data_IF_277390549148
#
_entry.id   IF_277390549148
#
_cell.length_a   1.000
_cell.length_b   1.000
_cell.length_c   1.000
_cell.angle_alpha   90.00
_cell.angle_beta   90.00
_cell.angle_gamma   90.00
#
_symmetry.space_group_name_H-M   'P 1'
#
loop_
_entity.id
_entity.type
_entity.pdbx_description
1 polymer ?
#
# COMPACT_ATOMS: atom_id res chain seq x y z
N UNK A 1 -17.76 12.44 40.56
CA UNK A 1 -16.58 12.45 40.14
C UNK A 1 -16.74 11.99 39.23
N UNK A 2 -16.49 12.31 37.59
CA UNK A 2 -16.25 12.17 36.60
C UNK A 2 -14.59 11.68 36.26
N UNK A 3 -14.33 10.81 36.08
CA UNK A 3 -13.19 10.46 35.78
C UNK A 3 -13.02 10.63 34.45
N UNK A 4 -12.55 11.86 34.54
CA UNK A 4 -11.80 12.63 33.01
C UNK A 4 -11.18 11.42 32.56
N UNK A 5 -11.05 10.69 31.50
CA UNK A 5 -10.50 9.63 30.42
C UNK A 5 -9.01 10.52 29.99
N UNK A 6 -8.24 10.60 30.60
CA UNK A 6 -7.15 10.77 30.06
C UNK A 6 -7.29 10.20 28.51
N UNK A 7 -7.07 11.69 27.86
CA UNK A 7 -6.73 11.16 26.24
C UNK A 7 -5.26 9.88 26.22
N UNK A 8 -5.96 8.95 25.48
CA UNK A 8 -5.11 7.31 25.48
C UNK A 8 -3.74 8.01 24.61
N UNK A 9 -2.60 8.42 25.58
CA UNK A 9 -1.54 8.55 24.08
C UNK A 9 -1.02 7.37 23.41
N UNK A 10 -0.46 7.84 22.34
CA UNK A 10 -0.44 6.85 21.34
C UNK A 10 1.14 5.91 21.79
N UNK A 11 1.05 5.03 21.86
CA UNK A 11 2.30 4.24 22.19
C UNK A 11 2.92 2.79 20.69
N UNK A 12 4.34 3.75 20.54
CA UNK A 12 4.13 3.52 19.04
C UNK A 12 4.52 1.95 19.47
N UNK A 13 5.30 1.09 20.41
CA UNK A 13 5.25 -0.12 20.79
C UNK A 13 3.81 -1.03 20.36
N UNK A 14 2.90 -0.68 21.18
CA UNK A 14 1.85 -1.30 20.69
C UNK A 14 1.39 -0.92 18.90
N UNK A 15 1.28 0.33 18.36
CA UNK A 15 0.98 0.26 16.95
C UNK A 15 1.93 -0.36 16.37
N UNK A 16 3.09 -0.86 16.78
CA UNK A 16 4.22 -1.60 15.80
C UNK A 16 3.68 -2.97 15.89
N UNK A 17 3.16 -3.63 17.29
CA UNK A 17 2.48 -4.86 17.00
C UNK A 17 1.35 -4.83 16.28
N UNK A 18 0.41 -4.47 16.46
CA UNK A 18 -0.16 -3.80 15.38
C UNK A 18 -0.14 -4.03 14.21
N UNK A 19 0.80 -3.44 13.69
CA UNK A 19 1.18 -3.52 12.25
C UNK A 19 2.01 -4.57 11.89
N UNK A 20 2.57 -5.11 12.76
CA UNK A 20 2.83 -6.65 12.64
C UNK A 20 2.09 -6.91 12.33
N UNK A 21 1.33 -7.54 13.71
CA UNK A 21 -0.08 -8.52 13.65
C UNK A 21 -0.99 -8.58 11.88
N UNK A 22 -1.19 -7.30 11.52
CA UNK A 22 -1.82 -6.81 10.22
C UNK A 22 -1.16 -7.56 9.12
N UNK A 23 0.59 -6.98 9.12
CA UNK A 23 1.08 -7.50 7.99
C UNK A 23 1.26 -9.02 7.98
N UNK A 24 1.52 -9.95 9.37
CA UNK A 24 1.28 -11.09 9.05
C UNK A 24 0.61 -12.18 8.95
N UNK A 25 -0.78 -11.35 9.57
CA UNK A 25 -1.81 -11.96 8.70
C UNK A 25 -2.49 -11.71 7.48
N UNK A 26 -2.26 -10.25 6.53
CA UNK A 26 -2.12 -10.19 5.34
C UNK A 26 -1.47 -10.85 4.54
N UNK A 27 -0.20 -11.64 4.50
CA UNK A 27 0.75 -12.26 4.14
C UNK A 27 0.02 -13.76 4.00
N UNK A 28 -0.14 -14.19 5.36
CA UNK A 28 -1.15 -15.23 5.37
C UNK A 28 -1.99 -15.78 4.53
N UNK A 29 -2.83 -14.56 4.38
CA UNK A 29 -4.33 -15.10 3.93
C UNK A 29 -3.96 -14.47 2.13
N UNK A 30 -2.76 -13.87 1.83
CA UNK A 30 -2.64 -13.92 0.42
C UNK A 30 -2.18 -14.99 -0.08
N UNK A 31 -1.07 -15.56 0.80
CA UNK A 31 -0.90 -16.69 0.63
C UNK A 31 -1.95 -18.08 0.35
N UNK A 32 -2.57 -18.10 1.75
CA UNK A 32 -3.90 -19.05 1.49
C UNK A 32 -5.32 -18.94 0.45
N UNK A 33 -5.21 -17.49 -0.01
CA UNK A 33 -6.03 -17.22 -1.24
C UNK A 33 -5.46 -17.85 -2.61
N UNK A 34 -4.21 -17.49 -2.78
CA UNK A 34 -3.28 -18.02 -3.48
C UNK A 34 -3.17 -19.36 -3.91
N UNK A 35 -3.13 -20.07 -2.17
CA UNK A 35 -3.09 -21.63 -2.32
C UNK A 35 -4.69 -21.95 -2.90
N UNK A 36 -5.62 -22.01 -2.40
CA UNK A 36 -7.15 -21.97 -2.95
C UNK A 36 -7.56 -22.00 -3.98
N UNK A 37 -6.97 -20.98 -4.96
CA UNK A 37 -6.82 -20.58 -6.21
C UNK A 37 -6.24 -21.79 -6.98
N UNK A 38 -4.90 -22.23 -6.99
CA UNK A 38 -4.28 -22.54 -7.21
C UNK A 38 -5.33 -24.78 -7.21
N UNK A 39 -5.76 -24.33 -6.07
CA UNK A 39 -6.31 -25.61 -6.07
C UNK A 39 -8.08 -25.98 -6.36
N UNK A 40 -8.52 -25.17 -7.01
CA UNK A 40 -9.69 -25.03 -7.94
C UNK A 40 -10.87 -24.98 -6.76
N UNK A 41 -10.05 -24.68 -5.66
CA UNK A 41 -11.78 -24.23 -4.41
C UNK A 41 -12.37 -22.95 -4.63
N UNK A 42 -12.28 -22.30 -5.10
CA UNK A 42 -12.69 -20.90 -5.90
C UNK A 42 -12.97 -21.06 -7.42
N UNK A 43 -13.60 -21.39 -7.88
CA UNK A 43 -14.35 -21.70 -8.86
C UNK A 43 -14.55 -20.09 -9.90
N UNK A 44 -15.24 -19.41 -9.27
CA UNK A 44 -15.69 -18.23 -9.56
C UNK A 44 -14.70 -17.08 -9.50
N UNK A 45 -14.83 -16.27 -10.88
CA UNK A 45 -13.30 -15.33 -11.23
C UNK A 45 -14.09 -14.18 -10.84
N UNK A 46 -15.27 -13.83 -10.37
CA UNK A 46 -15.85 -12.57 -9.68
C UNK A 46 -15.22 -12.55 -8.05
N UNK A 47 -15.79 -14.01 -7.82
CA UNK A 47 -15.43 -14.29 -6.53
C UNK A 47 -13.80 -13.96 -5.83
N UNK A 48 -13.59 -14.69 -6.81
CA UNK A 48 -11.51 -15.13 -6.94
C UNK A 48 -11.19 -13.40 -6.64
N UNK A 49 -11.57 -12.56 -7.25
CA UNK A 49 -11.20 -11.11 -7.56
C UNK A 49 -11.31 -10.50 -6.19
N UNK A 50 -12.90 -10.67 -5.33
CA UNK A 50 -12.87 -10.15 -4.36
C UNK A 50 -12.32 -10.84 -3.27
N UNK A 51 -11.87 -12.00 -2.90
CA UNK A 51 -11.16 -12.78 -2.09
C UNK A 51 -9.87 -12.27 -2.26
N UNK A 52 -9.05 -11.62 -3.33
CA UNK A 52 -7.38 -11.41 -3.65
C UNK A 52 -7.69 -9.99 -2.78
N UNK A 53 -8.11 -9.13 -2.89
CA UNK A 53 -8.68 -7.73 -2.49
C UNK A 53 -8.82 -7.68 -0.94
N UNK A 54 -9.76 -8.50 -0.31
CA UNK A 54 -10.01 -9.06 1.10
C UNK A 54 -9.08 -9.65 1.64
N UNK A 55 -8.24 -10.43 1.35
CA UNK A 55 -7.38 -10.98 1.64
C UNK A 55 -5.96 -9.51 2.63
N UNK A 56 -6.29 -8.83 1.82
CA UNK A 56 -4.74 -7.74 1.98
C UNK A 56 -5.96 -6.85 2.54
N UNK A 57 -6.91 -6.47 2.26
CA UNK A 57 -7.95 -5.29 3.08
C UNK A 57 -8.60 -5.50 4.10
N UNK A 58 -8.25 -6.66 5.00
CA UNK A 58 -9.13 -7.61 6.11
C UNK A 58 -8.12 -6.94 6.79
N UNK A 59 -6.76 -7.64 6.89
CA UNK A 59 -5.91 -7.54 8.09
C UNK A 59 -5.09 -6.17 8.08
N UNK A 60 -4.99 -5.29 7.28
CA UNK A 60 -4.78 -4.21 7.02
C UNK A 60 -5.76 -3.33 7.92
N UNK A 61 -6.58 -2.95 7.26
CA UNK A 61 -7.68 -2.31 8.15
C UNK A 61 -8.12 -2.29 9.50
N UNK A 62 -8.06 -3.92 9.61
CA UNK A 62 -8.38 -4.56 10.84
C UNK A 62 -6.55 -4.44 12.13
N UNK A 63 -5.68 -3.63 11.71
CA UNK A 63 -4.78 -3.61 12.40
C UNK A 63 -4.95 -2.23 12.49
N UNK A 64 -5.10 -1.17 11.62
CA UNK A 64 -5.61 -0.08 11.65
C UNK A 64 -6.83 0.52 12.77
N UNK A 65 -8.11 -0.28 12.62
CA UNK A 65 -8.81 0.13 13.16
C UNK A 65 -8.33 -0.53 14.83
N UNK A 66 -7.71 -1.45 14.94
CA UNK A 66 -7.26 -1.85 16.36
C UNK A 66 -6.40 -0.43 16.61
N UNK A 67 -5.40 -0.10 16.16
CA UNK A 67 -4.63 0.90 16.81
C UNK A 67 -5.59 2.06 16.69
N UNK A 68 -6.60 2.66 15.84
CA UNK A 68 -7.11 3.76 16.12
C UNK A 68 -8.49 3.88 17.39
N UNK A 69 -8.81 3.05 17.13
CA UNK A 69 -10.07 2.59 18.11
C UNK A 69 -10.11 2.45 19.53
N UNK A 70 -8.79 1.63 19.67
CA UNK A 70 -8.12 0.99 21.33
C UNK A 70 -7.12 1.77 21.63
N UNK A 71 -6.10 2.11 20.65
CA UNK A 71 -4.68 2.78 21.04
C UNK A 71 -4.65 4.29 20.71
N UNK A 72 -5.57 4.43 20.40
CA UNK A 72 -5.28 6.04 19.96
C UNK A 72 -4.52 6.99 18.97
N UNK A 73 -4.15 5.63 18.09
CA UNK A 73 -3.00 6.79 17.29
C UNK A 73 -4.26 7.27 16.04
N UNK A 74 -3.28 8.80 16.24
CA UNK A 74 -3.54 9.56 15.07
C UNK A 74 -3.29 8.74 13.77
N UNK A 75 -3.84 8.51 12.83
CA UNK A 75 -3.58 8.29 11.31
C UNK A 75 -3.36 9.61 10.33
N UNK A 76 -3.22 10.69 11.10
CA UNK A 76 -3.42 12.21 10.09
C UNK A 76 -3.99 11.70 8.83
N UNK A 77 -5.12 10.98 8.52
CA UNK A 77 -5.56 11.21 7.27
C UNK A 77 -6.29 12.64 6.98
N UNK A 78 -5.83 13.68 6.65
CA UNK A 78 -5.73 15.10 6.03
C UNK A 78 -5.17 15.28 4.59
N UNK A 79 -6.07 16.07 3.71
CA UNK A 79 -6.13 16.14 2.62
C UNK A 79 -5.84 17.68 2.45
N UNK A 80 -5.38 18.31 1.79
CA UNK A 80 -5.12 19.74 1.54
C UNK A 80 -4.84 19.95 -0.32
N UNK A 81 -4.85 20.99 -0.86
CA UNK A 81 -5.15 21.17 -2.02
C UNK A 81 -3.46 21.07 -2.69
N UNK A 82 -2.72 21.58 -1.92
CA UNK A 82 -1.06 21.25 -2.44
C UNK A 82 -0.77 19.54 -2.47
N UNK A 83 -1.17 19.04 -1.60
CA UNK A 83 -1.03 17.35 -1.46
C UNK A 83 -1.67 16.75 -3.14
N UNK A 84 -2.19 17.95 -4.21
CA UNK A 84 -2.28 17.53 -5.30
C UNK A 84 -0.73 17.40 -6.51
N UNK A 85 -0.88 18.43 -5.96
CA UNK A 85 0.72 18.96 -6.28
C UNK A 85 1.56 18.04 -6.32
N UNK A 86 1.79 17.66 -5.15
CA UNK A 86 3.09 16.94 -4.71
C UNK A 86 2.85 15.39 -5.10
N UNK A 87 1.53 15.04 -4.74
CA UNK A 87 1.33 13.84 -4.92
C UNK A 87 1.10 13.48 -6.28
N UNK A 88 0.57 14.48 -7.56
CA UNK A 88 0.61 13.96 -8.69
C UNK A 88 2.51 13.75 -9.38
N UNK A 89 3.12 14.96 -8.86
CA UNK A 89 4.33 15.07 -8.94
C UNK A 89 5.31 13.91 -8.86
N UNK A 90 5.02 13.70 -7.41
CA UNK A 90 5.68 12.22 -6.74
C UNK A 90 5.22 10.78 -7.55
N UNK A 91 4.13 10.80 -7.82
CA UNK A 91 3.29 9.73 -8.50
C UNK A 91 4.00 9.64 -9.90
N UNK A 92 3.75 10.15 -10.60
CA UNK A 92 4.30 10.45 -12.10
C UNK A 92 6.07 10.54 -11.97
N UNK A 93 6.55 11.01 -11.13
CA UNK A 93 8.32 10.47 -10.87
C UNK A 93 8.39 9.29 -10.88
N UNK A 94 7.74 8.21 -9.75
CA UNK A 94 7.82 7.00 -9.25
C UNK A 94 7.53 6.00 -10.29
N UNK A 95 6.16 6.93 -11.12
CA UNK A 95 6.09 5.74 -12.55
C UNK A 95 7.09 5.60 -13.59
N UNK A 96 7.36 6.53 -13.86
CA UNK A 96 8.59 7.40 -14.82
C UNK A 96 9.28 6.36 -14.75
N UNK A 97 10.00 6.67 -13.01
CA UNK A 97 11.08 5.02 -13.04
C UNK A 97 11.15 3.79 -13.26
N UNK A 98 10.06 3.59 -12.51
CA UNK A 98 9.18 1.98 -12.77
C UNK A 98 9.08 2.02 -14.52
N UNK A 99 8.78 2.46 -15.10
CA UNK A 99 8.48 2.42 -16.46
C UNK A 99 9.60 1.80 -17.37
N UNK A 100 10.86 2.66 -16.80
CA UNK A 100 12.12 2.73 -17.08
C UNK A 100 12.67 1.10 -16.32
N UNK A 101 12.67 0.63 -15.53
CA UNK A 101 13.09 -0.64 -14.84
C UNK A 101 12.31 -1.41 -15.74
N UNK A 102 10.93 -1.33 -16.11
CA UNK A 102 9.86 -2.51 -16.87
C UNK A 102 10.66 -2.52 -18.08
N UNK A 103 11.06 -1.81 -18.75
CA UNK A 103 11.80 -1.50 -19.71
C UNK A 103 13.04 -1.89 -20.08
N UNK A 104 14.33 -2.25 -19.15
CA UNK A 104 15.74 -2.48 -18.87
C UNK A 104 15.29 -4.10 -18.27
N UNK A 105 13.94 -4.55 -17.62
CA UNK A 105 14.03 -6.10 -17.29
C UNK A 105 13.00 -6.55 -18.22
N UNK A 106 12.35 -6.13 -18.86
CA UNK A 106 11.15 -6.86 -19.66
C UNK A 106 11.38 -6.60 -21.45
N UNK A 107 12.39 -5.40 -21.48
CA UNK A 107 12.35 -4.99 -22.85
C UNK A 107 11.31 -4.37 -23.67
N UNK A 108 9.97 -3.96 -22.87
CA UNK A 108 8.37 -3.45 -23.29
C UNK A 108 8.51 -2.39 -21.80
N UNK A 109 7.25 -1.75 -22.15
CA UNK A 109 7.03 -1.21 -20.80
C UNK A 109 5.91 -2.09 -20.28
N UNK A 110 5.27 -2.06 -19.05
CA UNK A 110 4.37 -3.29 -18.35
C UNK A 110 2.97 -2.76 -18.91
N UNK A 111 2.94 -2.16 -19.78
CA UNK A 111 1.47 -2.57 -20.34
C UNK A 111 1.04 -4.05 -20.74
N UNK A 112 1.94 -5.17 -20.60
CA UNK A 112 1.68 -6.89 -20.84
C UNK A 112 0.87 -6.91 -20.73
N UNK A 113 -0.44 -8.01 -21.33
CA UNK A 113 -1.56 -8.30 -21.34
C UNK A 113 -2.46 -8.14 -20.24
N UNK A 114 -3.01 -7.19 -19.25
CA UNK A 114 -3.93 -7.06 -18.25
C UNK A 114 -4.85 -8.43 -18.75
N UNK A 115 -4.54 -9.83 -18.15
CA UNK A 115 -6.12 -10.66 -18.67
C UNK A 115 -6.65 -10.66 -17.48
N UNK A 116 -7.79 -9.43 -17.79
CA UNK A 116 -9.16 -9.13 -17.43
C UNK A 116 -9.20 -10.37 -18.51
N UNK A 117 -10.48 -10.97 -18.34
CA UNK A 117 -10.98 -11.90 -19.17
C UNK A 117 -11.56 -11.05 -20.69
N UNK A 118 -12.65 -11.70 -21.34
CA UNK A 118 -13.15 -10.48 -22.26
C UNK A 118 -14.04 -9.59 -21.38
N UNK A 119 -13.76 -8.24 -22.29
CA UNK A 119 -13.74 -6.69 -21.48
C UNK A 119 -15.46 -6.72 -21.66
N UNK A 120 -16.05 -7.34 -20.55
CA UNK A 120 -17.33 -6.48 -20.36
C UNK A 120 -17.22 -5.40 -19.62
N UNK A 121 -18.19 -4.73 -19.90
CA UNK A 121 -17.71 -3.25 -19.32
C UNK A 121 -18.89 -3.18 -18.31
N UNK A 122 -19.29 -4.32 -17.61
CA UNK A 122 -20.27 -3.96 -16.35
C UNK A 122 -19.52 -3.49 -14.97
N UNK A 123 -20.37 -3.44 -13.97
CA UNK A 123 -19.87 -2.77 -12.78
C UNK A 123 -18.99 -3.71 -12.07
N UNK A 124 -18.93 -4.94 -12.11
CA UNK A 124 -17.99 -5.62 -11.34
C UNK A 124 -16.86 -5.64 -12.17
N UNK A 125 -16.08 -5.78 -13.39
CA UNK A 125 -15.06 -5.27 -14.22
C UNK A 125 -14.60 -4.01 -13.60
N UNK A 126 -15.76 -3.00 -13.76
CA UNK A 126 -15.02 -1.59 -13.10
C UNK A 126 -14.60 -1.33 -11.67
N UNK A 127 -15.31 -2.28 -11.08
CA UNK A 127 -14.78 -2.86 -9.37
C UNK A 127 -12.98 -3.50 -9.81
N UNK A 128 -12.76 -4.56 -10.50
CA UNK A 128 -11.99 -5.17 -10.32
C UNK A 128 -10.80 -4.54 -11.14
N UNK A 129 -11.22 -3.66 -12.13
CA UNK A 129 -10.23 -3.52 -12.97
C UNK A 129 -9.72 -2.05 -12.24
N UNK A 130 -10.15 -1.06 -12.24
CA UNK A 130 -10.46 0.68 -12.04
C UNK A 130 -10.35 0.90 -10.23
N UNK A 131 -11.99 0.67 -9.46
CA UNK A 131 -12.22 1.38 -8.28
C UNK A 131 -11.44 0.45 -7.10
N UNK A 132 -11.25 -1.00 -7.35
CA UNK A 132 -10.09 -1.59 -6.44
C UNK A 132 -8.79 -0.98 -6.49
N UNK A 133 -8.05 -1.36 -7.70
CA UNK A 133 -6.71 -1.51 -7.53
C UNK A 133 -6.12 0.60 -7.48
N UNK A 134 -6.85 1.33 -8.27
CA UNK A 134 -6.50 2.81 -8.11
C UNK A 134 -7.36 3.50 -6.92
N UNK A 135 -7.81 3.22 -6.54
CA UNK A 135 -9.08 4.16 -5.57
C UNK A 135 -9.02 3.98 -4.31
N UNK A 136 -9.64 2.37 -3.86
CA UNK A 136 -9.51 1.47 -2.54
C UNK A 136 -8.45 1.24 -2.25
N UNK A 137 -7.73 0.42 -3.10
CA UNK A 137 -6.36 0.01 -2.59
C UNK A 137 -5.61 0.85 -2.01
N UNK A 138 -5.05 2.27 -2.32
CA UNK A 138 -4.06 3.40 -2.08
C UNK A 138 -4.10 3.92 -1.07
N UNK A 139 -5.94 3.91 -0.59
CA UNK A 139 -6.10 4.67 0.53
C UNK A 139 -6.14 3.59 1.90
N UNK A 140 -6.51 2.18 1.09
CA UNK A 140 -6.18 1.51 2.11
C UNK A 140 -4.58 1.05 2.90
N UNK A 141 -3.72 0.87 1.80
CA UNK A 141 -2.76 0.74 2.29
C UNK A 141 -1.75 1.89 2.65
N UNK A 142 -2.15 3.26 2.34
CA UNK A 142 -1.83 4.37 2.53
C UNK A 142 -1.60 4.30 4.69
N UNK A 143 -3.18 4.40 4.75
CA UNK A 143 -3.55 4.19 6.09
C UNK A 143 -2.87 2.72 6.90
N UNK A 144 -2.54 1.95 6.17
CA UNK A 144 -1.38 1.38 6.97
C UNK A 144 0.03 1.56 7.11
N UNK A 145 0.80 1.79 5.77
CA UNK A 145 2.12 1.84 5.94
C UNK A 145 2.42 2.83 6.25
N UNK A 146 1.60 3.78 6.31
CA UNK A 146 2.11 5.66 6.62
C UNK A 146 1.33 6.08 7.01
N UNK A 147 0.27 5.98 7.49
CA UNK A 147 -0.37 5.95 8.72
C UNK A 147 0.08 5.15 10.07
N UNK A 148 -0.06 3.61 9.77
CA UNK A 148 0.30 3.35 11.43
C UNK A 148 1.93 2.71 11.33
N UNK A 149 2.34 2.02 9.92
CA UNK A 149 3.44 1.33 10.56
C UNK A 149 5.06 2.65 10.68
N UNK A 150 4.59 3.35 9.45
CA UNK A 150 5.74 4.23 9.18
C UNK A 150 5.80 4.99 10.82
N UNK A 151 4.78 5.49 11.63
CA UNK A 151 4.59 6.52 12.99
C UNK A 151 4.87 5.25 13.96
N UNK A 152 4.73 3.76 14.12
CA UNK A 152 4.90 2.99 14.99
C UNK A 152 6.36 3.04 15.02
N UNK A 153 6.99 3.08 13.71
CA UNK A 153 8.57 2.54 13.74
C UNK A 153 9.02 3.82 14.13
N UNK A 154 9.11 4.78 13.83
CA UNK A 154 9.49 6.07 13.82
C UNK A 154 9.75 6.76 15.23
N UNK A 155 8.36 6.29 15.90
CA UNK A 155 8.36 6.66 17.71
C UNK A 155 8.49 5.66 18.13
N UNK A 156 8.93 3.84 18.13
CA UNK A 156 9.58 3.49 19.28
C UNK A 156 11.31 3.40 18.30
N UNK A 157 11.78 3.82 17.27
CA UNK A 157 13.25 4.66 17.28
C UNK A 157 13.52 5.59 17.92
N UNK A 158 12.38 6.80 18.02
CA UNK A 158 12.86 7.66 18.95
C UNK A 158 12.46 6.89 20.38
N UNK A 159 11.92 6.63 21.14
CA UNK A 159 11.76 5.85 22.34
C UNK A 159 13.03 5.43 22.64
N UNK A 160 13.71 4.56 22.00
CA UNK A 160 14.79 3.84 22.05
C UNK A 160 16.24 4.99 21.68
N UNK A 161 15.75 5.84 21.93
CA UNK A 161 16.68 7.08 22.03
C UNK A 161 17.37 7.47 20.49
N UNK A 162 16.92 7.02 19.74
CA UNK A 162 17.56 7.54 17.85
C UNK A 162 17.15 8.65 17.88
N UNK A 163 18.31 9.88 17.12
CA UNK A 163 17.90 10.92 16.56
C UNK A 163 17.14 11.08 15.94
N UNK A 164 16.65 12.01 16.05
CA UNK A 164 15.42 13.00 14.98
C UNK A 164 15.72 12.18 13.55
N UNK A 165 16.79 12.63 12.75
CA UNK A 165 17.60 12.25 11.37
C UNK A 165 17.21 10.85 11.24
N UNK A 166 17.88 10.16 11.92
CA UNK A 166 18.10 8.46 11.85
C UNK A 166 16.55 7.64 11.87
N UNK A 167 15.78 8.09 13.29
CA UNK A 167 14.61 7.35 13.05
C UNK A 167 13.90 7.83 12.38
N UNK A 168 13.94 9.41 11.22
CA UNK A 168 13.00 9.05 10.17
C UNK A 168 13.30 8.37 8.86
N UNK A 169 14.80 8.13 8.76
CA UNK A 169 15.19 7.99 7.91
C UNK A 169 14.92 6.16 7.99
N UNK A 170 15.23 5.77 9.25
CA UNK A 170 15.08 3.87 9.99
C UNK A 170 13.57 3.72 8.83
N UNK A 171 12.37 4.86 9.78
CA UNK A 171 10.94 4.68 9.41
C UNK A 171 10.42 4.85 7.93
N UNK A 172 11.20 5.66 7.28
CA UNK A 172 11.27 5.51 5.67
C UNK A 172 11.62 4.39 5.07
N UNK A 173 12.69 3.97 5.26
CA UNK A 173 13.25 2.86 4.65
C UNK A 173 12.55 1.05 5.04
N UNK A 174 11.67 1.48 6.22
CA UNK A 174 11.43 0.20 6.80
C UNK A 174 9.73 0.06 6.05
N UNK A 175 9.61 1.25 6.12
CA UNK A 175 7.97 1.16 5.31
C UNK A 175 7.85 1.09 4.17
N UNK A 176 9.08 1.67 3.35
CA UNK A 176 8.91 1.64 2.18
C UNK A 176 9.55 0.23 1.73
N UNK A 177 10.63 -0.85 2.53
CA UNK A 177 10.76 -2.07 2.15
C UNK A 177 9.76 -3.04 2.56
N UNK A 178 8.98 -3.04 3.58
CA UNK A 178 8.13 -3.81 3.98
C UNK A 178 6.81 -3.80 2.64
N UNK A 179 6.58 -2.14 2.30
CA UNK A 179 5.56 -2.32 1.26
C UNK A 179 6.36 -3.08 -0.20
N UNK A 180 7.26 -2.87 -0.16
CA UNK A 180 7.48 -3.47 -1.75
C UNK A 180 7.99 -4.98 -1.45
N UNK A 181 8.48 -5.74 -0.47
CA UNK A 181 8.32 -7.28 -0.04
C UNK A 181 6.89 -7.74 -0.41
N UNK A 182 6.06 -7.05 0.13
CA UNK A 182 4.43 -7.69 -0.21
C UNK A 182 3.95 -7.56 -1.50
N UNK A 183 4.43 -6.64 -2.07
CA UNK A 183 4.25 -6.60 -3.55
C UNK A 183 4.97 -7.58 -4.38
N UNK A 184 6.06 -8.44 -4.06
CA UNK A 184 6.76 -9.60 -4.71
C UNK A 184 5.52 -10.99 -4.02
N UNK A 185 5.25 -11.05 -3.30
CA UNK A 185 4.40 -12.21 -3.00
C UNK A 185 3.72 -13.31 -3.91
N UNK A 186 3.34 -12.73 -4.79
CA UNK A 186 2.61 -13.14 -6.12
C UNK A 186 3.01 -13.18 -7.67
N UNK A 187 4.42 -12.38 -7.46
CA UNK A 187 5.36 -12.33 -8.67
C UNK A 187 5.87 -13.66 -9.40
N UNK A 188 5.47 -14.44 -10.62
CA UNK A 188 5.12 -15.46 -10.87
C UNK A 188 6.80 -15.73 -11.39
N UNK A 189 7.91 -14.91 -11.51
CA UNK A 189 9.13 -14.82 -12.31
C UNK A 189 9.81 -14.08 -11.12
N UNK A 190 11.89 -14.41 -10.99
CA UNK A 190 12.71 -13.78 -10.70
C UNK A 190 12.61 -12.11 -11.40
N UNK A 191 12.46 -12.72 -12.23
CA UNK A 191 12.68 -11.03 -13.11
C UNK A 191 10.97 -9.82 -12.47
N UNK A 192 10.53 -10.99 -12.60
CA UNK A 192 8.86 -9.50 -11.80
C UNK A 192 9.15 -9.47 -10.13
N UNK A 193 9.74 -10.55 -9.72
CA UNK A 193 10.11 -9.97 -8.29
C UNK A 193 11.42 -9.02 -7.92
N UNK A 194 12.07 -8.70 -8.76
CA UNK A 194 13.29 -7.66 -8.67
C UNK A 194 12.69 -6.95 -9.30
N UNK A 195 12.11 -6.33 -10.65
CA UNK A 195 11.72 -5.32 -11.22
C UNK A 195 10.28 -4.90 -10.48
N UNK A 196 9.69 -5.85 -10.15
CA UNK A 196 8.01 -5.13 -9.26
C UNK A 196 9.00 -4.69 -7.88
N UNK A 197 9.55 -5.71 -7.46
CA UNK A 197 10.16 -5.35 -5.89
C UNK A 197 10.62 -3.60 -5.77
N UNK A 198 12.02 -3.28 -6.51
CA UNK A 198 12.48 -2.40 -6.77
C UNK A 198 11.92 -1.30 -7.33
N UNK A 199 10.92 -1.52 -8.26
CA UNK A 199 9.60 -0.28 -8.44
C UNK A 199 8.83 0.18 -7.26
N UNK A 200 8.32 -1.03 -6.41
CA UNK A 200 7.03 -0.36 -5.67
C UNK A 200 8.37 -0.16 -4.18
N UNK A 201 9.39 -0.71 -4.12
CA UNK A 201 10.41 -0.11 -3.14
C UNK A 201 10.65 1.57 -3.51
N UNK A 202 10.76 2.01 -4.56
CA UNK A 202 10.85 3.22 -4.78
C UNK A 202 9.84 4.04 -4.70
N UNK A 203 8.76 3.62 -4.92
CA UNK A 203 7.40 4.23 -4.60
C UNK A 203 7.42 4.11 -3.62
N UNK A 204 7.21 3.01 -2.48
CA UNK A 204 6.95 3.37 -1.17
C UNK A 204 7.94 4.26 -0.57
N UNK A 205 9.22 3.97 -0.77
CA UNK A 205 9.83 5.56 -0.12
C UNK A 205 9.69 6.32 -0.42
N UNK A 206 9.57 6.69 -1.19
CA UNK A 206 8.98 8.63 -2.08
C UNK A 206 7.77 8.82 -1.07
N UNK A 207 6.79 7.61 -1.11
CA UNK A 207 5.42 7.70 -0.34
C UNK A 207 5.10 8.08 0.86
N UNK A 208 6.10 6.90 1.30
CA UNK A 208 6.70 7.17 3.24
C UNK A 208 7.37 8.65 3.34
N UNK A 209 8.68 9.07 1.96
CA UNK A 209 9.17 10.61 2.68
C UNK A 209 8.18 11.57 2.49
N UNK A 210 7.23 11.65 1.25
CA UNK A 210 6.13 12.65 1.25
C UNK A 210 5.33 12.70 2.69
N UNK A 211 4.76 11.62 3.08
CA UNK A 211 4.03 11.59 4.35
C UNK A 211 4.94 12.41 5.96
N UNK A 212 6.25 11.58 5.44
CA UNK A 212 7.04 11.96 6.78
C UNK A 212 7.00 13.59 6.91
N UNK A 213 7.55 14.19 5.92
CA UNK A 213 7.57 15.23 5.33
C UNK A 213 6.36 16.79 5.62
N UNK A 214 5.34 15.94 5.03
CA UNK A 214 3.76 16.88 5.36
C UNK A 214 3.42 16.71 6.53
N UNK A 215 3.47 15.63 7.54
CA UNK A 215 2.73 14.90 8.14
C UNK A 215 1.27 14.48 8.25
N UNK A 216 0.93 14.36 6.94
CA UNK A 216 -0.41 13.83 6.76
C UNK A 216 -0.39 12.93 5.27
N UNK A 217 -1.36 12.04 5.42
CA UNK A 217 -0.94 10.80 4.23
C UNK A 217 -1.89 11.44 2.92
N UNK A 218 -2.36 12.50 2.60
CA UNK A 218 -3.17 12.57 1.47
C UNK A 218 -1.98 13.09 0.24
N UNK A 219 -1.40 13.31 0.49
CA UNK A 219 -0.16 13.86 -0.87
C UNK A 219 0.33 12.16 -1.34
N UNK A 220 0.16 11.30 0.11
CA UNK A 220 0.94 9.57 -0.46
C UNK A 220 -0.23 9.31 -0.94
N UNK A 221 -1.43 9.10 -0.51
CA UNK A 221 -2.97 8.54 -0.93
C UNK A 221 -2.29 9.02 -2.72
N UNK A 222 -2.82 10.72 -2.95
CA UNK A 222 -2.77 10.79 -4.22
C UNK A 222 -1.75 10.14 -5.75
N UNK A 223 -0.09 10.47 -4.67
CA UNK A 223 1.02 9.87 -5.53
C UNK A 223 0.56 8.31 -5.47
N UNK A 224 -0.15 7.25 -4.71
CA UNK A 224 -0.52 6.22 -4.64
C UNK A 224 -1.69 5.91 -6.03
N UNK A 225 -2.75 7.18 -6.33
CA UNK A 225 -3.56 6.65 -7.12
C UNK A 225 -2.69 7.18 -8.32
N UNK A 226 -2.40 7.76 -8.32
CA UNK A 226 -1.43 8.41 -9.86
C UNK A 226 -0.43 7.24 -10.23
N UNK A 227 0.34 6.46 -9.54
CA UNK A 227 0.92 5.88 -9.89
C UNK A 227 0.26 4.75 -10.33
N UNK A 228 -0.63 4.23 -9.92
CA UNK A 228 -1.50 2.98 -10.12
C UNK A 228 -2.46 3.65 -11.31
N UNK A 229 -3.27 4.34 -11.30
CA UNK A 229 -4.11 5.02 -13.02
C UNK A 229 -2.82 5.07 -14.37
N UNK A 230 -1.76 5.50 -13.48
CA UNK A 230 -0.67 5.83 -14.88
C UNK A 230 0.03 4.65 -15.61
N UNK A 231 -0.58 3.19 -15.07
CA UNK A 231 -0.31 1.60 -15.37
C UNK A 231 -1.85 1.54 -15.60
N UNK A 232 -3.04 1.29 -14.80
CA UNK A 232 -4.36 0.99 -15.14
C UNK A 232 -4.91 1.27 -16.18
N UNK A 233 -5.51 2.88 -16.17
CA UNK A 233 -5.99 3.38 -17.27
C UNK A 233 -5.30 3.56 -18.50
N UNK A 234 -4.09 3.14 -19.35
CA UNK A 234 -3.72 3.14 -20.17
C UNK A 234 -4.03 1.34 -20.69
N UNK A 235 -4.08 0.82 -19.72
CA UNK A 235 -4.18 -0.52 -20.09
C UNK A 235 -6.19 -1.22 -20.52
N UNK A 236 -6.66 -0.23 -20.24
CA UNK A 236 -7.82 -0.23 -20.38
C UNK A 236 -8.14 0.17 -21.54
N UNK A 237 -7.73 0.80 -22.39
CA UNK A 237 -7.89 2.10 -23.48
C UNK A 237 -8.04 1.02 -24.78
N UNK A 238 -8.69 0.56 -25.76
CA UNK A 238 -8.64 -0.07 -27.22
C UNK A 238 -7.57 0.62 -27.76
N UNK A 239 -6.49 -0.22 -27.95
CA UNK A 239 -5.75 -0.10 -28.90
C UNK A 239 -5.47 -0.14 -30.42
#
# INVERSE_FOLDING_TARGET
MSKVSSSREFDPQRGLTDATAGLVLAVLFVVFAGLAASKFWVTDPNVSVLLSYLAVWIPLLGAVGVAWYWHGHNLRLRFRPLDLLWGLSVGLLARSVASALEMLGYGRLGTGPVTLGETVYDGWWMFGALAAPVLIAPIVEELFFRGLLLRSVLGSTRRAGGGAVSSVVIAVLVSGLVFALVHTLTAGTPTAVVVGGVSTFVFGTSAAVLAALTGRLGGAVVAHVTFNALIVVPALLPS
#
